data_IF_332549283953
#
_entry.id   IF_332549283953
#
_cell.length_a   1.000
_cell.length_b   1.000
_cell.length_c   1.000
_cell.angle_alpha   90.00
_cell.angle_beta   90.00
_cell.angle_gamma   90.00
#
_symmetry.space_group_name_H-M   'P 1'
#
loop_
_entity.id
_entity.type
_entity.pdbx_description
1 polymer ?
#
# COMPACT_ATOMS: atom_id res chain seq x y z
N UNK A 1 -15.67 -15.22 15.74
CA UNK A 1 -16.00 -14.00 16.91
C UNK A 1 -14.13 -13.18 17.04
N UNK A 2 -12.86 -14.23 16.98
CA UNK A 2 -12.13 -12.75 17.34
C UNK A 2 -11.26 -11.52 16.33
N UNK A 3 -11.87 -12.04 15.14
CA UNK A 3 -11.11 -11.06 13.97
C UNK A 3 -12.28 -9.59 14.11
N UNK A 4 -13.53 -9.31 14.44
CA UNK A 4 -14.07 -9.02 14.67
C UNK A 4 -13.68 -7.40 15.97
N UNK A 5 -13.11 -8.22 16.97
CA UNK A 5 -13.28 -7.33 18.02
C UNK A 5 -11.58 -6.14 17.89
N UNK A 6 -11.19 -6.72 17.32
CA UNK A 6 -9.40 -5.52 16.71
C UNK A 6 -10.02 -4.80 15.63
N UNK A 7 -10.97 -4.99 14.65
CA UNK A 7 -11.42 -3.58 14.20
C UNK A 7 -12.41 -2.93 15.27
N UNK A 8 -13.00 -2.99 16.43
CA UNK A 8 -13.64 -2.84 17.42
C UNK A 8 -13.17 -1.50 18.17
N UNK A 9 -11.57 -2.03 18.25
CA UNK A 9 -10.46 -1.36 19.17
C UNK A 9 -10.27 -0.28 18.54
N UNK A 10 -9.76 -0.19 17.65
CA UNK A 10 -9.61 0.76 16.80
C UNK A 10 -10.66 1.51 16.20
N UNK A 11 -12.23 1.93 16.53
CA UNK A 11 -13.49 2.45 16.27
C UNK A 11 -13.75 2.96 18.10
N UNK A 12 -13.46 2.02 19.12
CA UNK A 12 -13.42 2.86 20.37
C UNK A 12 -12.45 3.60 20.95
N UNK A 13 -11.80 3.69 20.20
CA UNK A 13 -10.32 4.75 20.49
C UNK A 13 -10.55 5.95 20.03
N UNK A 14 -11.96 6.31 18.93
CA UNK A 14 -12.27 6.81 18.22
C UNK A 14 -13.20 7.76 18.72
N UNK A 15 -14.30 6.87 19.78
CA UNK A 15 -15.25 7.38 20.27
C UNK A 15 -15.30 7.42 21.41
N UNK A 16 -14.32 6.80 22.15
CA UNK A 16 -14.84 7.45 23.94
C UNK A 16 -13.23 8.35 24.20
N UNK A 17 -12.01 8.27 23.84
CA UNK A 17 -11.03 8.42 24.13
C UNK A 17 -11.00 9.71 23.61
N UNK A 18 -11.59 11.23 24.06
CA UNK A 18 -10.59 12.92 24.13
C UNK A 18 -9.39 12.08 24.31
N UNK A 19 -9.02 12.10 23.02
CA UNK A 19 -7.52 11.60 22.84
C UNK A 19 -7.02 13.27 23.36
N UNK A 20 -6.46 12.60 24.54
CA UNK A 20 -5.75 13.73 25.27
C UNK A 20 -4.77 14.07 24.01
N UNK A 21 -5.14 15.71 23.50
CA UNK A 21 -4.26 16.37 22.82
C UNK A 21 -3.21 16.31 23.76
N UNK A 22 -2.03 15.85 23.71
CA UNK A 22 -0.78 16.20 24.25
C UNK A 22 -0.69 17.78 23.77
N UNK A 23 -0.74 18.72 25.29
CA UNK A 23 -0.51 20.01 24.50
C UNK A 23 0.87 20.27 23.57
N UNK A 24 0.17 20.52 22.01
CA UNK A 24 1.45 20.37 21.06
C UNK A 24 2.55 21.98 21.72
N UNK A 25 3.45 21.57 22.45
CA UNK A 25 4.34 22.35 22.62
C UNK A 25 4.96 23.28 21.59
N UNK A 26 4.72 24.13 21.26
CA UNK A 26 5.03 24.96 19.84
C UNK A 26 6.11 25.64 20.49
N UNK A 27 7.18 24.97 21.22
CA UNK A 27 8.68 24.90 21.16
C UNK A 27 9.36 24.48 19.62
N UNK A 28 9.59 25.25 18.81
CA UNK A 28 10.55 25.55 17.94
C UNK A 28 11.78 26.02 18.31
N UNK A 29 12.69 24.74 19.40
CA UNK A 29 13.68 24.72 19.97
C UNK A 29 14.46 23.36 19.74
N UNK A 30 15.37 23.66 18.84
CA UNK A 30 16.44 22.72 18.12
C UNK A 30 17.22 22.86 20.08
N UNK A 31 16.46 22.05 20.78
CA UNK A 31 17.50 21.64 22.05
C UNK A 31 17.98 20.50 21.76
N UNK A 32 19.61 20.25 21.71
CA UNK A 32 20.43 19.30 21.77
C UNK A 32 20.58 18.83 23.09
N UNK A 33 19.93 18.46 23.19
CA UNK A 33 19.71 17.61 24.63
C UNK A 33 19.26 15.98 24.57
N UNK A 34 18.20 15.33 23.37
CA UNK A 34 17.90 14.26 23.99
C UNK A 34 18.28 13.33 22.43
N UNK A 35 18.61 12.58 22.24
CA UNK A 35 19.38 12.30 20.80
C UNK A 35 18.28 11.53 19.48
N UNK A 36 17.49 12.11 19.75
CA UNK A 36 16.40 11.77 18.16
C UNK A 36 15.81 13.62 17.92
N UNK A 37 16.60 14.04 17.13
CA UNK A 37 16.81 15.39 16.67
C UNK A 37 17.16 15.39 14.94
N UNK A 38 16.66 17.23 14.80
CA UNK A 38 17.01 17.17 13.17
C UNK A 38 15.76 16.89 12.11
N UNK A 39 15.46 17.02 10.97
CA UNK A 39 14.40 16.83 9.95
C UNK A 39 14.60 15.47 9.82
N UNK A 40 13.31 14.97 9.25
CA UNK A 40 12.29 14.16 8.44
C UNK A 40 13.04 13.27 7.27
N UNK A 41 13.62 12.42 6.99
CA UNK A 41 14.60 12.16 5.87
C UNK A 41 13.49 12.65 4.74
N UNK A 42 13.73 13.01 3.38
CA UNK A 42 13.02 13.14 2.22
C UNK A 42 13.74 13.60 1.15
N UNK A 43 13.22 13.13 0.07
CA UNK A 43 13.89 13.41 -1.56
C UNK A 43 12.95 14.04 -2.17
N UNK A 44 13.23 15.02 -2.91
CA UNK A 44 13.10 15.98 -4.05
C UNK A 44 13.65 15.31 -5.06
N UNK A 45 12.84 14.66 -6.45
CA UNK A 45 13.12 14.60 -7.29
C UNK A 45 12.08 15.03 -8.91
N UNK A 46 12.48 15.45 -9.87
CA UNK A 46 12.24 16.06 -11.19
C UNK A 46 12.63 15.28 -12.22
N UNK A 47 11.67 14.19 -12.86
CA UNK A 47 11.72 13.78 -14.06
C UNK A 47 12.01 14.43 -15.87
N UNK A 48 12.84 13.72 -16.05
CA UNK A 48 12.89 14.38 -17.50
C UNK A 48 11.56 15.54 -18.24
N UNK A 49 10.66 14.43 -17.91
CA UNK A 49 9.41 14.80 -17.96
C UNK A 49 8.71 16.33 -17.54
N UNK A 50 9.20 16.68 -16.79
CA UNK A 50 9.40 17.83 -15.70
C UNK A 50 8.20 17.42 -14.61
N UNK A 51 7.86 15.92 -13.99
CA UNK A 51 7.34 15.27 -13.22
C UNK A 51 7.92 15.42 -11.82
N UNK A 52 7.19 16.33 -10.94
CA UNK A 52 8.00 16.65 -9.70
C UNK A 52 7.18 15.23 -9.10
N UNK A 53 8.55 14.62 -8.13
CA UNK A 53 8.14 13.35 -7.18
C UNK A 53 8.79 13.69 -5.66
N UNK A 54 8.35 13.87 -4.33
CA UNK A 54 8.16 13.87 -3.31
C UNK A 54 8.54 12.69 -2.60
N UNK A 55 9.49 12.15 -1.65
CA UNK A 55 9.14 10.98 -1.14
C UNK A 55 10.06 11.58 0.23
N UNK A 56 9.12 10.73 1.16
CA UNK A 56 9.41 10.87 2.42
C UNK A 56 8.82 8.98 3.17
N UNK A 57 10.23 8.71 3.11
CA UNK A 57 10.75 7.41 3.28
C UNK A 57 10.17 6.93 5.28
N UNK A 58 9.68 5.64 5.36
CA UNK A 58 9.23 5.26 6.56
C UNK A 58 10.33 4.07 6.96
N UNK A 59 11.03 4.40 7.52
CA UNK A 59 12.49 3.19 7.82
C UNK A 59 11.89 2.53 8.79
N UNK A 60 11.83 1.12 8.26
CA UNK A 60 11.36 -0.02 8.94
C UNK A 60 12.55 -0.02 9.73
N UNK A 61 12.56 -1.14 11.22
CA UNK A 61 13.22 -1.41 11.38
C UNK A 61 13.97 -2.88 11.42
N UNK A 62 15.23 -3.16 11.39
CA UNK A 62 16.25 -4.39 11.02
C UNK A 62 14.94 -5.80 10.88
N UNK A 63 15.47 -6.30 9.67
CA UNK A 63 14.52 -7.29 9.28
C UNK A 63 15.71 -8.88 9.53
N UNK A 64 14.91 -9.69 9.61
CA UNK A 64 15.67 -11.07 9.60
C UNK A 64 15.93 -11.09 8.65
N UNK A 65 17.35 -11.54 8.36
CA UNK A 65 18.43 -11.90 7.31
C UNK A 65 18.17 -10.92 5.85
N UNK A 66 18.05 -9.51 6.81
CA UNK A 66 18.39 -8.13 5.65
C UNK A 66 16.79 -7.86 5.02
N UNK A 67 15.42 -8.79 5.49
CA UNK A 67 14.04 -8.90 4.85
C UNK A 67 13.39 -8.03 5.64
N UNK A 68 13.12 -6.71 5.46
CA UNK A 68 12.35 -5.58 5.97
C UNK A 68 11.28 -4.76 4.59
N UNK A 69 10.15 -4.49 4.88
CA UNK A 69 9.66 -3.35 4.20
C UNK A 69 10.19 -2.00 3.79
N UNK A 70 10.19 -1.87 2.81
CA UNK A 70 10.05 -0.68 1.96
C UNK A 70 9.47 0.67 1.72
N UNK A 71 8.84 0.72 2.62
CA UNK A 71 7.67 1.89 2.32
C UNK A 71 8.06 3.30 2.35
N UNK A 72 7.61 3.99 1.88
CA UNK A 72 7.35 5.46 1.82
C UNK A 72 6.05 6.20 1.13
N UNK A 73 5.79 7.60 1.60
CA UNK A 73 4.99 8.24 1.52
C UNK A 73 5.19 9.46 -0.32
N UNK A 74 4.64 8.73 -0.79
CA UNK A 74 5.08 9.39 -1.67
C UNK A 74 4.17 10.72 -2.60
N UNK A 75 4.81 12.16 -2.81
CA UNK A 75 4.12 12.86 -3.90
C UNK A 75 4.39 12.86 -5.23
N UNK A 76 3.15 12.74 -6.18
CA UNK A 76 3.97 12.77 -7.75
C UNK A 76 3.01 13.80 -8.37
N UNK A 77 3.24 14.94 -8.92
CA UNK A 77 1.95 16.29 -9.78
C UNK A 77 1.30 15.67 -10.26
N UNK A 78 1.58 14.30 -10.85
CA UNK A 78 0.47 13.55 -12.12
C UNK A 78 -0.23 12.37 -11.47
N UNK A 79 -0.19 12.32 -10.21
CA UNK A 79 -1.52 11.49 -9.15
C UNK A 79 -2.24 12.23 -8.43
N UNK A 80 -3.13 11.91 -8.41
CA UNK A 80 -4.76 12.64 -7.99
C UNK A 80 -5.26 12.52 -6.40
N UNK A 81 -5.50 11.41 -6.46
CA UNK A 81 -6.03 10.97 -4.69
C UNK A 81 -5.36 9.86 -4.38
N UNK A 82 -4.24 9.79 -3.24
CA UNK A 82 -3.47 8.38 -2.74
C UNK A 82 -3.94 8.27 -1.39
N UNK A 83 -3.11 7.20 -0.59
CA UNK A 83 -4.01 6.73 0.88
C UNK A 83 -3.35 8.12 1.99
N UNK A 84 -2.36 9.02 0.88
CA UNK A 84 -1.76 9.89 1.93
C UNK A 84 -2.20 11.51 1.36
N UNK A 85 -3.48 11.39 0.77
CA UNK A 85 -4.27 12.26 0.28
C UNK A 85 -3.91 12.72 -0.98
N UNK A 86 -4.25 14.25 -1.49
CA UNK A 86 -4.27 14.89 -2.98
C UNK A 86 -2.61 14.97 -3.13
N UNK A 87 -2.15 14.04 -4.24
CA UNK A 87 -0.88 13.86 -4.67
C UNK A 87 -0.26 12.80 -4.09
N UNK A 88 -0.40 12.29 -2.69
CA UNK A 88 0.30 11.48 -2.06
C UNK A 88 0.23 9.97 -2.67
N UNK A 89 0.38 9.42 -2.08
CA UNK A 89 -0.28 7.59 -2.09
C UNK A 89 1.34 6.77 -0.89
N UNK A 90 1.05 6.02 -0.76
CA UNK A 90 1.84 4.70 -0.06
C UNK A 90 2.69 3.81 -1.04
N UNK A 91 3.80 3.84 -0.86
CA UNK A 91 4.52 3.29 -1.69
C UNK A 91 5.26 2.33 -1.45
N UNK A 92 5.72 1.12 -2.03
CA UNK A 92 6.43 0.03 -1.57
C UNK A 92 5.56 -1.53 -1.44
N UNK A 93 4.34 -1.46 -1.49
CA UNK A 93 3.41 -2.44 -1.63
C UNK A 93 3.17 -3.32 -3.34
N UNK A 94 3.33 -3.98 -3.33
CA UNK A 94 3.43 -4.29 -4.81
C UNK A 94 1.97 -4.87 -4.82
N UNK A 95 1.63 -4.52 -6.66
CA UNK A 95 -0.01 -4.87 -6.60
C UNK A 95 -0.25 -5.27 -8.09
N UNK A 96 -0.74 -6.71 -8.72
CA UNK A 96 -0.99 -6.80 -9.75
C UNK A 96 -2.48 -5.89 -9.75
N UNK A 97 -2.96 -5.54 -11.40
CA UNK A 97 -3.71 -4.84 -11.43
C UNK A 97 -4.40 -5.47 -12.94
N UNK A 98 -5.81 -5.55 -12.88
CA UNK A 98 -6.39 -5.42 -14.13
C UNK A 98 -6.39 -4.21 -15.21
N UNK A 99 -6.32 -4.46 -16.77
CA UNK A 99 -5.64 -3.75 -17.36
C UNK A 99 -6.44 -3.94 -18.96
N UNK A 100 -7.69 -2.57 -18.94
CA UNK A 100 -7.54 -2.88 -21.08
C UNK A 100 -7.26 -3.16 -21.82
N UNK A 101 -7.66 -3.89 -22.96
CA UNK A 101 -6.61 -3.85 -24.46
C UNK A 101 -6.57 -2.83 -24.95
N UNK A 102 -5.11 -2.28 -25.25
CA UNK A 102 -5.37 -1.07 -26.30
C UNK A 102 -4.38 -1.63 -27.62
N UNK A 103 -4.61 -0.39 -28.33
CA UNK A 103 -4.62 -0.78 -29.56
C UNK A 103 -3.30 -1.01 -30.23
N UNK A 104 -2.08 -0.61 -28.98
CA UNK A 104 -0.17 -1.02 -29.74
C UNK A 104 -0.22 -2.34 -29.47
N UNK A 105 -0.95 -3.14 -28.71
CA UNK A 105 -0.50 -4.48 -28.33
C UNK A 105 -1.78 -5.76 -28.21
N UNK A 106 -3.02 -5.13 -28.52
CA UNK A 106 -4.05 -5.61 -29.15
C UNK A 106 -4.82 -5.97 -29.81
N UNK A 107 -4.12 -4.77 -30.69
CA UNK A 107 -5.04 -3.78 -32.38
C UNK A 107 -6.27 -3.75 -31.85
N UNK A 108 -7.16 -3.59 -30.81
CA UNK A 108 -8.32 -3.38 -30.51
C UNK A 108 -8.41 -2.35 -29.20
N UNK A 109 -9.04 -1.38 -28.94
CA UNK A 109 -8.54 -0.65 -27.48
C UNK A 109 -10.39 -0.79 -27.04
N UNK A 110 -10.53 -1.78 -26.16
CA UNK A 110 -11.51 -1.55 -25.28
C UNK A 110 -11.20 -1.34 -23.75
N UNK A 111 -12.56 -0.66 -23.13
CA UNK A 111 -12.28 -0.72 -21.98
C UNK A 111 -12.74 -1.82 -20.73
N UNK A 112 -12.18 -2.20 -19.43
CA UNK A 112 -11.80 -3.08 -18.92
C UNK A 112 -13.71 -3.57 -18.78
N UNK A 113 -13.70 -4.68 -19.10
CA UNK A 113 -15.10 -5.69 -19.17
C UNK A 113 -15.32 -7.10 -18.32
N UNK A 114 -14.02 -7.20 -18.03
CA UNK A 114 -13.72 -8.32 -17.10
C UNK A 114 -13.98 -9.50 -18.09
N UNK A 115 -13.34 -9.46 -18.90
CA UNK A 115 -13.47 -10.67 -20.34
C UNK A 115 -12.18 -11.15 -20.55
N UNK A 116 -12.41 -12.13 -21.73
CA UNK A 116 -10.82 -12.71 -22.20
C UNK A 116 -9.82 -11.38 -22.60
N UNK A 117 -10.78 -10.25 -22.81
CA UNK A 117 -10.52 -9.04 -23.99
C UNK A 117 -9.23 -8.27 -22.69
N UNK A 118 -9.54 -8.56 -21.28
CA UNK A 118 -8.70 -7.71 -20.47
C UNK A 118 -7.30 -8.42 -19.91
N UNK A 119 -6.33 -7.88 -19.62
CA UNK A 119 -5.19 -7.98 -19.48
C UNK A 119 -4.83 -7.78 -18.24
N UNK A 120 -3.55 -7.89 -17.54
CA UNK A 120 -2.80 -8.06 -16.11
C UNK A 120 -1.61 -7.07 -16.31
N UNK A 121 -1.48 -6.02 -15.16
CA UNK A 121 -0.42 -5.47 -15.24
C UNK A 121 0.35 -5.87 -13.70
N UNK A 122 1.60 -5.91 -13.60
CA UNK A 122 2.50 -5.91 -12.33
C UNK A 122 3.07 -4.57 -12.08
N UNK A 123 2.75 -3.56 -11.07
CA UNK A 123 2.88 -2.58 -10.58
C UNK A 123 3.25 -1.17 -11.75
N UNK A 124 2.19 -1.40 -12.61
CA UNK A 124 2.03 -0.65 -13.95
C UNK A 124 2.69 -1.07 -15.05
N UNK A 125 3.59 -2.74 -14.96
CA UNK A 125 3.94 -2.93 -16.15
C UNK A 125 3.00 -4.20 -16.44
N UNK A 126 2.58 -4.40 -18.01
CA UNK A 126 2.28 -5.29 -18.39
C UNK A 126 2.41 -6.37 -18.53
N UNK A 127 1.66 -7.59 -18.48
CA UNK A 127 2.21 -8.80 -18.13
C UNK A 127 1.71 -9.57 -19.79
N UNK A 128 2.15 -10.65 -20.21
CA UNK A 128 2.40 -10.88 -21.50
C UNK A 128 2.66 -12.19 -21.55
N UNK A 129 1.67 -13.01 -21.90
CA UNK A 129 1.33 -14.54 -21.54
C UNK A 129 2.27 -14.85 -22.19
N UNK A 130 3.33 -16.07 -21.62
CA UNK A 130 4.19 -16.68 -21.51
C UNK A 130 4.52 -18.25 -22.29
N UNK A 131 3.00 -18.94 -21.67
CA UNK A 131 2.89 -19.93 -22.08
C UNK A 131 1.38 -20.28 -22.76
N UNK A 132 0.66 -21.22 -23.34
CA UNK A 132 -0.66 -21.15 -23.76
C UNK A 132 -1.51 -21.39 -22.11
N UNK A 133 -2.65 -20.42 -22.03
CA UNK A 133 -3.30 -20.48 -20.71
C UNK A 133 -4.00 -21.60 -20.67
N UNK A 134 -4.34 -22.12 -19.63
CA UNK A 134 -5.21 -23.50 -18.88
C UNK A 134 -6.47 -22.33 -18.02
N UNK A 135 -7.31 -23.53 -17.72
CA UNK A 135 -8.11 -22.77 -16.92
C UNK A 135 -7.73 -23.37 -15.18
N UNK A 136 -6.63 -23.51 -15.07
CA UNK A 136 -6.00 -23.79 -13.94
C UNK A 136 -4.70 -22.95 -14.00
N UNK A 137 -4.10 -22.79 -14.45
CA UNK A 137 -2.69 -22.11 -14.34
C UNK A 137 -2.73 -21.58 -15.73
N UNK A 138 -1.57 -20.07 -15.80
CA UNK A 138 -0.93 -19.53 -16.24
C UNK A 138 -0.23 -19.12 -16.07
N UNK A 139 1.31 -19.10 -17.13
CA UNK A 139 2.52 -18.19 -16.98
C UNK A 139 2.57 -16.92 -17.33
N UNK A 140 2.96 -16.08 -17.42
CA UNK A 140 3.07 -14.60 -17.85
C UNK A 140 4.73 -14.10 -17.30
N UNK A 141 5.02 -13.32 -18.30
CA UNK A 141 6.26 -12.31 -18.12
C UNK A 141 6.48 -10.96 -18.28
N UNK A 142 7.32 -10.06 -17.41
CA UNK A 142 6.73 -8.39 -17.53
C UNK A 142 7.02 -7.92 -19.43
N UNK A 143 6.55 -6.94 -19.93
CA UNK A 143 6.91 -6.34 -20.96
C UNK A 143 8.09 -6.17 -20.96
N UNK A 144 9.01 -5.18 -20.49
CA UNK A 144 9.93 -4.78 -20.03
C UNK A 144 10.57 -6.17 -19.12
N UNK A 145 11.48 -6.98 -19.74
CA UNK A 145 11.90 -8.39 -19.08
C UNK A 145 12.36 -7.85 -17.70
N UNK A 146 11.94 -8.39 -16.70
CA UNK A 146 12.37 -8.02 -14.96
C UNK A 146 13.05 -9.39 -15.27
N UNK A 147 13.10 -10.40 -15.53
CA UNK A 147 13.31 -11.88 -15.43
C UNK A 147 12.65 -12.62 -14.38
N UNK A 148 11.13 -12.52 -13.97
CA UNK A 148 10.21 -12.59 -12.84
C UNK A 148 9.73 -13.39 -13.89
N UNK A 149 9.43 -15.11 -12.80
CA UNK A 149 8.52 -15.80 -13.43
C UNK A 149 6.94 -15.48 -12.59
N UNK A 150 6.24 -15.33 -13.57
CA UNK A 150 4.89 -15.12 -13.23
C UNK A 150 3.95 -15.77 -13.00
N UNK A 151 2.99 -16.85 -12.15
CA UNK A 151 1.99 -17.45 -12.24
C UNK A 151 0.85 -17.47 -11.82
N UNK A 152 0.01 -17.48 -12.59
CA UNK A 152 -1.54 -17.12 -12.18
C UNK A 152 -2.18 -18.45 -11.92
N UNK A 153 -3.17 -18.47 -10.81
CA UNK A 153 -4.01 -19.37 -10.58
C UNK A 153 -4.80 -18.96 -10.96
N UNK A 154 -5.79 -20.29 -11.42
CA UNK A 154 -7.52 -20.26 -11.59
C UNK A 154 -7.73 -20.03 -12.97
N UNK A 155 -9.02 -19.63 -13.30
CA UNK A 155 -9.80 -19.41 -14.95
C UNK A 155 -8.49 -17.97 -15.44
N UNK A 156 -7.85 -18.09 -16.57
CA UNK A 156 -7.03 -17.27 -17.16
C UNK A 156 -8.04 -16.09 -17.36
N UNK A 157 -9.22 -15.72 -17.66
CA UNK A 157 -10.10 -14.22 -17.54
C UNK A 157 -9.88 -13.48 -16.38
N UNK A 158 -10.05 -14.71 -15.10
CA UNK A 158 -10.48 -14.18 -13.55
C UNK A 158 -9.52 -15.24 -12.78
N UNK A 159 -8.19 -14.92 -12.72
CA UNK A 159 -7.41 -15.48 -12.05
C UNK A 159 -7.73 -15.66 -10.15
N UNK A 160 -7.19 -16.36 -9.54
CA UNK A 160 -7.74 -16.20 -7.67
C UNK A 160 -6.91 -15.66 -7.15
N UNK A 161 -5.43 -16.20 -7.38
CA UNK A 161 -4.52 -15.59 -6.71
C UNK A 161 -2.83 -15.68 -7.91
N UNK A 162 -2.28 -15.01 -7.57
CA UNK A 162 -1.10 -14.60 -8.61
C UNK A 162 0.10 -15.14 -7.39
N UNK A 163 1.27 -15.92 -7.91
CA UNK A 163 2.81 -15.86 -7.21
C UNK A 163 3.65 -15.34 -8.58
N UNK A 164 4.60 -14.25 -7.49
CA UNK A 164 5.71 -13.54 -8.48
C UNK A 164 7.22 -14.46 -8.30
N UNK A 165 7.94 -14.98 -8.76
CA UNK A 165 9.15 -15.33 -8.34
C UNK A 165 10.37 -14.48 -9.29
N UNK A 166 10.84 -13.44 -8.21
CA UNK A 166 12.18 -12.58 -9.22
C UNK A 166 13.32 -13.21 -9.10
N UNK A 167 14.20 -12.85 -9.72
CA UNK A 167 15.84 -13.19 -10.12
C UNK A 167 16.90 -12.68 -8.83
N UNK A 168 16.11 -12.43 -7.87
CA UNK A 168 16.67 -11.81 -6.46
C UNK A 168 16.64 -13.07 -5.56
N UNK A 169 15.43 -13.91 -6.03
CA UNK A 169 15.40 -14.87 -5.03
C UNK A 169 13.84 -14.65 -4.44
N UNK A 170 13.36 -13.24 -4.25
CA UNK A 170 11.92 -13.10 -3.41
C UNK A 170 10.82 -13.65 -4.35
N UNK A 171 9.95 -14.22 -3.46
CA UNK A 171 8.79 -14.57 -3.90
C UNK A 171 7.78 -14.29 -3.35
N UNK A 172 6.79 -13.54 -4.52
CA UNK A 172 5.27 -12.79 -3.70
C UNK A 172 4.08 -13.51 -3.98
N UNK A 173 3.59 -13.84 -3.03
CA UNK A 173 2.28 -14.23 -3.22
C UNK A 173 1.31 -13.12 -3.37
N UNK A 174 0.17 -13.36 -4.25
CA UNK A 174 -1.03 -12.19 -4.27
C UNK A 174 -2.21 -12.99 -4.09
N UNK A 175 -3.37 -12.03 -3.49
CA UNK A 175 -4.75 -12.35 -3.37
C UNK A 175 -5.74 -11.55 -3.79
N UNK A 176 -6.89 -12.23 -4.17
CA UNK A 176 -7.95 -11.26 -4.70
C UNK A 176 -8.36 -10.23 -4.01
N UNK A 177 -8.70 -9.12 -3.82
CA UNK A 177 -9.32 -7.94 -2.60
C UNK A 177 -10.44 -7.50 -3.30
N UNK A 178 -10.42 -7.00 -4.36
CA UNK A 178 -11.70 -6.46 -4.90
C UNK A 178 -12.22 -7.19 -5.89
N UNK A 179 -13.48 -7.21 -5.56
CA UNK A 179 -14.46 -7.58 -6.70
C UNK A 179 -15.14 -6.35 -7.31
N UNK A 180 -15.52 -6.44 -8.60
CA UNK A 180 -16.20 -5.93 -9.20
C UNK A 180 -18.01 -6.04 -8.74
N UNK A 181 -19.00 -5.14 -7.61
CA UNK A 181 -20.04 -4.97 -7.52
C UNK A 181 -20.93 -4.69 -8.89
N UNK A 182 -22.11 -5.94 -9.35
CA UNK A 182 -22.47 -5.29 -10.83
C UNK A 182 -22.86 -6.72 -11.60
N UNK A 183 -21.67 -7.37 -11.51
CA UNK A 183 -21.76 -8.83 -12.07
C UNK A 183 -21.48 -9.73 -11.07
N UNK A 184 -22.06 -11.27 -11.37
CA UNK A 184 -21.76 -11.99 -10.77
C UNK A 184 -20.42 -12.68 -10.00
N UNK A 185 -20.84 -12.37 -8.27
CA UNK A 185 -19.76 -12.02 -7.48
C UNK A 185 -18.25 -12.75 -7.66
N UNK A 186 -18.26 -13.94 -8.92
CA UNK A 186 -17.09 -15.27 -9.32
C UNK A 186 -16.47 -14.45 -9.93
N UNK A 187 -16.65 -13.62 -10.95
CA UNK A 187 -15.97 -13.81 -12.05
C UNK A 187 -15.41 -11.81 -12.00
N UNK A 188 -15.08 -11.40 -11.00
CA UNK A 188 -14.96 -9.72 -11.13
C UNK A 188 -13.84 -8.74 -10.29
N UNK A 189 -12.72 -9.63 -10.00
CA UNK A 189 -11.29 -9.08 -9.59
C UNK A 189 -10.49 -8.00 -10.45
N UNK A 190 -10.63 -6.95 -9.89
CA UNK A 190 -9.57 -5.70 -10.53
C UNK A 190 -8.15 -6.06 -9.78
N UNK A 191 -8.34 -6.05 -8.36
CA UNK A 191 -6.79 -5.94 -8.17
C UNK A 191 -6.44 -6.95 -7.16
N UNK A 192 -5.20 -7.94 -7.07
CA UNK A 192 -4.55 -8.48 -6.53
C UNK A 192 -3.24 -7.74 -5.93
N UNK A 193 -3.62 -8.09 -4.28
CA UNK A 193 -3.04 -7.34 -3.59
C UNK A 193 -1.50 -8.37 -3.10
N UNK A 194 -0.42 -8.19 -2.72
CA UNK A 194 0.63 -8.68 -2.30
C UNK A 194 0.24 -8.98 -0.82
N UNK A 195 0.12 -10.30 -0.34
CA UNK A 195 -0.13 -10.83 0.62
C UNK A 195 0.73 -11.56 1.67
N UNK A 196 1.74 -11.94 1.09
CA UNK A 196 3.41 -12.30 1.60
C UNK A 196 4.51 -12.07 0.40
N UNK A 197 5.66 -12.03 1.09
CA UNK A 197 6.86 -11.93 -0.02
C UNK A 197 7.74 -12.97 1.22
N UNK A 198 8.17 -14.02 1.02
CA UNK A 198 9.28 -14.81 1.23
C UNK A 198 10.39 -14.96 0.34
N UNK A 199 11.98 -15.21 1.06
CA UNK A 199 12.69 -15.75 0.29
C UNK A 199 13.13 -17.70 0.23
N UNK A 200 14.12 -17.64 -0.31
CA UNK A 200 14.93 -18.78 -0.19
C UNK A 200 15.53 -19.28 0.93
N UNK A 201 15.33 -18.87 2.02
CA UNK A 201 15.93 -19.28 3.50
C UNK A 201 14.69 -19.53 4.31
N UNK A 202 13.55 -19.17 3.71
CA UNK A 202 12.45 -18.86 4.76
C UNK A 202 12.24 -17.89 5.19
N UNK A 203 12.57 -16.97 5.26
CA UNK A 203 12.66 -15.65 6.04
C UNK A 203 11.20 -15.21 5.02
N UNK A 204 10.12 -14.18 5.75
CA UNK A 204 9.12 -13.94 4.98
C UNK A 204 8.75 -12.31 5.83
N UNK A 205 7.92 -11.85 5.25
CA UNK A 205 7.01 -10.89 5.51
C UNK A 205 5.11 -11.00 5.35
N UNK A 206 4.20 -10.34 6.06
CA UNK A 206 2.88 -10.88 5.61
C UNK A 206 2.06 -9.42 5.70
N UNK A 207 1.72 -8.98 5.10
CA UNK A 207 0.62 -7.68 4.62
C UNK A 207 -0.69 -7.92 4.87
N UNK A 208 -1.54 -7.65 5.60
CA UNK A 208 -2.90 -7.68 5.80
C UNK A 208 -3.31 -6.33 5.01
N UNK A 209 -4.96 -6.44 4.74
CA UNK A 209 -5.28 -5.45 4.20
C UNK A 209 -7.22 -5.04 5.09
N UNK A 210 -7.34 -4.35 5.24
CA UNK A 210 -9.11 -3.52 5.43
C UNK A 210 -9.50 -3.10 4.04
N UNK A 211 -10.57 -2.96 4.22
CA UNK A 211 -11.66 -2.33 3.14
C UNK A 211 -12.84 -2.45 3.44
N UNK A 212 -13.95 -2.02 2.34
CA UNK A 212 -15.22 -1.87 2.32
C UNK A 212 -15.56 -2.68 0.65
N UNK A 213 -16.25 -3.59 1.41
CA UNK A 213 -16.98 -4.23 0.06
C UNK A 213 -18.18 -3.46 -1.07
N UNK A 214 -18.52 -2.64 0.00
CA UNK A 214 -19.87 -1.66 -1.00
C UNK A 214 -18.78 -1.05 -1.87
N UNK A 215 -17.59 -0.42 -2.14
CA UNK A 215 -17.25 0.62 -2.50
C UNK A 215 -15.36 -0.19 -3.14
N UNK A 216 -15.18 -1.31 -3.56
CA UNK A 216 -13.80 -1.83 -3.41
C UNK A 216 -12.84 -0.71 -3.14
N UNK A 217 -12.94 -0.35 -1.86
CA UNK A 217 -11.80 0.56 -0.77
C UNK A 217 -11.03 -0.69 -0.39
N UNK A 218 -9.71 -0.60 -0.14
CA UNK A 218 -8.69 -1.34 0.35
C UNK A 218 -7.50 -0.87 0.89
N UNK A 219 -6.90 -1.04 1.62
CA UNK A 219 -6.00 -0.09 2.24
C UNK A 219 -4.86 -0.93 3.35
N UNK A 220 -3.56 -0.99 3.30
CA UNK A 220 -2.75 -2.04 4.29
C UNK A 220 -3.51 -1.55 5.48
N UNK A 221 -3.69 -2.30 6.29
CA UNK A 221 -3.67 -2.24 7.84
C UNK A 221 -1.98 -2.45 8.44
N UNK A 222 -1.42 -3.69 8.36
CA UNK A 222 -0.18 -4.06 8.96
C UNK A 222 0.66 -4.92 8.15
N UNK A 223 1.98 -4.22 8.30
CA UNK A 223 2.74 -5.84 7.70
C UNK A 223 3.79 -5.93 9.17
N UNK A 224 3.58 -7.65 9.10
CA UNK A 224 4.51 -8.48 9.90
C UNK A 224 5.51 -8.43 9.03
N UNK A 225 6.75 -8.86 9.98
CA UNK A 225 8.18 -8.96 9.20
C UNK A 225 9.04 -9.84 10.17
N UNK A 226 9.88 -10.41 9.81
CA UNK A 226 10.93 -11.18 10.74
C UNK A 226 10.63 -12.01 11.06
N UNK A 227 9.59 -13.00 10.28
CA UNK A 227 9.13 -14.73 10.49
C UNK A 227 10.19 -15.06 9.66
N UNK A 228 10.24 -16.36 10.35
CA UNK A 228 11.15 -17.73 9.30
C UNK A 228 10.14 -18.73 9.16
N UNK A 229 9.55 -19.28 8.27
CA UNK A 229 9.10 -20.48 8.11
C UNK A 229 9.89 -21.71 8.42
N UNK A 230 11.45 -22.01 7.57
CA UNK A 230 12.18 -23.32 8.02
C UNK A 230 12.37 -22.98 9.83
N UNK A 231 12.74 -22.19 10.18
CA UNK A 231 12.71 -21.88 11.90
C UNK A 231 11.27 -22.56 12.79
N UNK A 232 10.31 -22.04 11.76
CA UNK A 232 8.85 -21.84 13.00
C UNK A 232 8.80 -20.83 13.82
N UNK A 233 9.60 -19.13 13.10
CA UNK A 233 9.61 -18.25 13.91
C UNK A 233 8.87 -17.46 13.38
N UNK A 234 7.56 -17.26 14.77
CA UNK A 234 6.48 -16.00 13.95
C UNK A 234 7.45 -14.42 13.80
N UNK A 235 6.69 -13.34 13.22
CA UNK A 235 6.84 -11.97 13.09
C UNK A 235 6.73 -11.60 14.37
N UNK A 236 7.96 -10.58 14.64
CA UNK A 236 8.15 -9.99 16.25
C UNK A 236 8.09 -8.15 15.94
N UNK A 237 8.59 -7.85 14.71
CA UNK A 237 8.15 -6.91 14.08
C UNK A 237 6.49 -6.46 13.13
N UNK A 238 6.60 -5.20 13.45
CA UNK A 238 5.40 -4.78 12.67
C UNK A 238 5.39 -3.25 12.05
N UNK A 239 4.88 -3.19 11.12
CA UNK A 239 4.40 -1.49 11.03
C UNK A 239 2.67 -1.55 11.17
N UNK A 240 2.06 -1.00 11.54
CA UNK A 240 0.70 -0.62 11.82
C UNK A 240 -0.29 0.70 10.90
N UNK A 241 -0.89 0.49 10.50
CA UNK A 241 -1.82 1.86 9.46
C UNK A 241 -2.98 2.11 10.44
N UNK A 242 -3.31 3.50 10.90
CA UNK A 242 -4.48 3.92 11.51
C UNK A 242 -4.73 4.83 10.04
N UNK A 243 -5.70 5.16 9.93
CA UNK A 243 -6.90 6.35 9.11
C UNK A 243 -8.01 6.85 9.13
N UNK A 244 -8.19 8.01 8.35
CA UNK A 244 -9.32 8.49 8.86
C UNK A 244 -10.10 8.99 7.39
N UNK A 245 -11.28 9.51 7.77
CA UNK A 245 -12.00 9.91 6.10
C UNK A 245 -11.44 10.66 5.51
N UNK A 246 -11.83 10.49 4.23
CA UNK A 246 -11.44 11.34 3.56
C UNK A 246 -13.01 12.14 2.82
N UNK A 247 -13.26 13.18 2.97
CA UNK A 247 -14.52 13.94 3.03
C UNK A 247 -14.94 13.98 1.44
N UNK A 248 -13.64 13.95 0.79
CA UNK A 248 -13.54 14.96 -0.92
C UNK A 248 -12.79 13.42 -1.13
N UNK A 249 -13.35 11.99 -0.82
CA UNK A 249 -12.90 10.63 -1.77
C UNK A 249 -13.57 10.86 -3.31
N UNK A 250 -12.96 10.84 -4.26
CA UNK A 250 -13.08 10.71 -5.37
C UNK A 250 -13.94 9.19 -5.46
N UNK A 251 -15.07 8.86 -6.44
CA UNK A 251 -15.28 7.75 -7.04
C UNK A 251 -15.35 7.58 -8.18
N UNK A 252 -14.83 6.30 -8.52
CA UNK A 252 -14.36 6.09 -10.25
C UNK A 252 -15.53 5.37 -9.98
N UNK A 253 -15.85 4.27 -11.64
CA UNK A 253 -16.29 3.63 -11.86
C UNK A 253 -15.75 2.99 -13.33
N UNK A 254 -15.41 1.46 -12.67
CA UNK A 254 -14.91 0.44 -13.91
C UNK A 254 -15.75 -1.06 -14.26
N UNK A 255 -16.17 -0.35 -15.48
CA UNK A 255 -17.63 -1.33 -15.74
C UNK A 255 -18.83 -1.71 -15.06
N UNK A 256 -19.03 -0.31 -14.59
CA UNK A 256 -20.35 -0.64 -13.71
C UNK A 256 -19.90 -0.97 -12.10
N UNK A 257 -18.95 -1.03 -11.84
CA UNK A 257 -17.87 -1.25 -10.65
C UNK A 257 -17.86 0.09 -10.26
N UNK A 258 -18.47 0.26 -8.73
CA UNK A 258 -17.70 1.21 -8.13
C UNK A 258 -16.26 1.27 -7.41
N UNK A 259 -15.71 2.23 -7.83
CA UNK A 259 -14.34 2.42 -7.28
C UNK A 259 -14.45 3.45 -6.17
N UNK A 260 -13.86 3.26 -4.66
CA UNK A 260 -14.03 4.92 -4.31
C UNK A 260 -12.61 4.86 -2.81
N UNK A 261 -11.84 5.70 -2.91
CA UNK A 261 -10.50 5.58 -2.03
C UNK A 261 -11.49 6.72 -0.91
N UNK A 262 -11.96 5.92 -0.12
CA UNK A 262 -12.31 7.06 0.85
C UNK A 262 -11.53 7.03 2.34
N UNK A 263 -10.19 6.25 2.60
CA UNK A 263 -9.41 6.40 3.62
C UNK A 263 -8.77 7.51 3.52
N UNK A 264 -7.68 7.69 4.33
CA UNK A 264 -6.36 8.33 4.12
C UNK A 264 -5.43 8.23 5.48
N UNK A 265 -4.46 7.73 5.28
CA UNK A 265 -3.80 7.51 6.50
C UNK A 265 -3.62 8.68 7.66
N UNK A 266 -4.08 7.97 8.99
CA UNK A 266 -3.80 9.08 10.41
C UNK A 266 -2.37 9.14 10.76
N UNK A 267 -1.74 8.08 10.84
CA UNK A 267 -0.76 7.86 11.62
C UNK A 267 0.00 6.07 10.86
N UNK A 268 1.40 5.57 10.93
CA UNK A 268 1.94 4.66 10.74
C UNK A 268 3.13 4.63 11.77
N UNK A 269 2.93 3.73 12.37
CA UNK A 269 3.71 3.32 13.59
C UNK A 269 4.49 2.10 13.22
N UNK A 270 5.55 2.05 13.68
CA UNK A 270 6.27 1.20 13.75
C UNK A 270 6.75 0.26 15.01
N UNK A 271 6.39 -1.20 15.24
CA UNK A 271 6.44 -1.86 16.43
C UNK A 271 7.54 -2.82 16.52
N UNK A 272 8.55 -3.43 17.52
CA UNK A 272 8.90 -4.36 18.01
C UNK A 272 7.99 -5.10 19.08
N UNK A 273 7.84 -6.15 19.45
CA UNK A 273 7.72 -7.40 20.57
C UNK A 273 5.96 -6.66 20.77
N UNK A 274 5.18 -5.91 19.93
CA UNK A 274 4.02 -5.11 20.73
C UNK A 274 4.60 -4.12 20.87
N UNK A 275 5.91 -3.53 21.55
CA UNK A 275 5.90 -2.01 21.88
C UNK A 275 6.13 -1.12 20.30
N UNK A 276 5.09 0.15 20.76
CA UNK A 276 5.35 1.26 19.64
C UNK A 276 6.81 1.42 19.91
N UNK A 277 7.79 1.35 18.83
CA UNK A 277 9.38 2.31 18.90
C UNK A 277 9.44 3.51 18.33
N UNK A 278 7.91 3.62 17.37
CA UNK A 278 8.11 5.10 16.57
C UNK A 278 6.44 5.47 15.83
N UNK A 279 6.24 6.45 15.89
CA UNK A 279 5.04 6.72 15.25
C UNK A 279 4.95 7.94 13.66
N UNK A 280 4.71 8.16 12.91
CA UNK A 280 4.78 9.22 11.78
C UNK A 280 3.11 9.42 11.62
N UNK A 281 2.96 10.73 11.71
CA UNK A 281 1.61 11.29 11.87
C UNK A 281 1.36 11.99 10.93
N UNK A 282 0.13 12.02 10.29
CA UNK A 282 0.06 12.62 9.08
C UNK A 282 -1.05 13.77 9.40
N UNK A 283 -1.15 15.10 9.23
CA UNK A 283 -1.89 15.99 9.33
C UNK A 283 -2.55 16.23 8.25
N UNK A 284 -3.77 17.09 8.06
CA UNK A 284 -3.96 17.69 6.69
C UNK A 284 -4.88 18.58 6.91
N UNK A 285 -4.96 19.07 5.26
CA UNK A 285 -6.08 20.66 5.68
C UNK A 285 -6.75 20.93 4.38
N UNK A 286 -8.00 21.15 3.99
CA UNK A 286 -8.69 21.38 3.31
C UNK A 286 -8.96 22.69 1.95
N UNK A 287 -8.24 22.54 0.76
CA UNK A 287 -8.63 23.89 -0.04
C UNK A 287 -9.04 23.11 -1.04
N UNK A 288 -9.84 24.26 -2.04
CA UNK A 288 -10.17 23.34 -3.42
C UNK A 288 -10.75 22.29 -3.36
N UNK A 289 -11.85 21.88 -2.51
CA UNK A 289 -11.94 20.74 -2.58
C UNK A 289 -11.58 19.09 -2.31
N UNK A 290 -10.00 19.76 -1.91
CA UNK A 290 -9.39 18.39 -1.83
C UNK A 290 -8.62 18.14 -0.69
N UNK A 291 -8.41 17.05 0.19
CA UNK A 291 -7.89 16.58 0.98
C UNK A 291 -6.27 16.77 0.92
N UNK A 292 -5.83 17.57 1.06
CA UNK A 292 -4.13 18.03 0.73
C UNK A 292 -3.46 17.61 2.37
N UNK A 293 -2.56 17.07 2.44
CA UNK A 293 -1.04 16.97 3.04
C UNK A 293 -0.43 17.92 3.79
N UNK A 294 -0.25 18.26 4.79
CA UNK A 294 0.03 19.77 5.37
C UNK A 294 1.57 19.48 6.21
N UNK A 295 1.09 18.42 6.73
CA UNK A 295 2.47 18.18 7.91
C UNK A 295 2.26 16.70 8.38
N UNK A 296 3.94 16.13 8.04
CA UNK A 296 4.49 15.08 8.86
C UNK A 296 4.92 15.16 10.00
N UNK A 297 5.05 14.61 11.09
CA UNK A 297 5.91 14.34 12.38
C UNK A 297 6.34 13.07 12.29
N UNK A 298 7.51 12.71 13.00
CA UNK A 298 7.65 11.58 13.31
C UNK A 298 8.13 11.74 14.75
N UNK A 299 7.94 10.74 15.56
CA UNK A 299 8.08 10.40 17.20
C UNK A 299 8.43 9.52 17.35
N UNK A 300 9.38 9.39 18.80
CA UNK A 300 8.93 8.16 19.46
C UNK A 300 8.06 7.76 20.11
N UNK A 301 8.44 6.47 21.32
CA UNK A 301 7.33 6.23 22.25
C UNK A 301 7.70 6.96 23.08
N UNK A 302 9.31 7.55 23.65
CA UNK A 302 9.31 8.82 24.69
C UNK A 302 8.74 9.99 24.42
N UNK A 303 8.25 10.22 23.34
CA UNK A 303 7.61 11.15 22.81
C UNK A 303 8.43 12.80 22.15
N UNK A 304 10.02 12.14 22.08
CA UNK A 304 10.84 13.01 21.66
C UNK A 304 10.79 13.11 19.92
N UNK A 305 10.96 13.95 19.15
CA UNK A 305 9.92 14.56 18.09
C UNK A 305 11.17 15.47 16.94
N UNK A 306 11.12 14.57 15.64
CA UNK A 306 11.77 15.60 14.56
C UNK A 306 11.23 16.94 14.33
N UNK A 307 11.78 17.72 13.64
CA UNK A 307 11.52 18.73 12.86
C UNK A 307 10.13 18.17 11.79
N UNK A 308 9.60 19.00 12.03
CA UNK A 308 7.86 18.45 11.52
C UNK A 308 8.20 18.55 9.71
N UNK A 309 7.85 17.99 8.71
CA UNK A 309 7.72 18.16 7.51
C UNK A 309 6.56 19.31 7.12
N UNK A 310 7.07 20.54 6.79
CA UNK A 310 5.81 21.44 6.23
C UNK A 310 5.35 21.24 5.05
N UNK A 311 4.06 21.10 4.76
CA UNK A 311 3.82 21.14 2.95
C UNK A 311 2.95 22.70 2.68
N UNK A 312 3.48 23.38 2.07
CA UNK A 312 2.23 24.85 1.70
C UNK A 312 2.05 24.48 0.20
N UNK A 313 0.59 24.72 -0.20
CA UNK A 313 -0.55 24.44 -1.30
C UNK A 313 -0.54 25.66 -1.86
#
# INVERSE_FOLDING_TARGET
MRRYLLILICFLFAVGGFAQQRPFSDKEHGGAENGFFGKIDDEVNVSPTGQLSYEIPIPALPGTGGMKPSLSVTYNSSTKNGLAGYGFDLMGLSIISRVPSDRFHDYISTAIDFTGHDHFALDGQRLINYSYPTNTESEYRTENNSFAKIVAKGKNTNPTSFKVYTKSGLIYDYMSVAKALGKSESDSTLFWLVSKISDTKGNYMTVAYGGDAGTNDFYPTRVDYTGNDSMGESPYASIRFCYTINPYAPVTYVNGARVKRSKVISSISLYMKDQEVRIFQFSYQIANRRYQLSKVTESTSDGESKNPTRLTW
#
